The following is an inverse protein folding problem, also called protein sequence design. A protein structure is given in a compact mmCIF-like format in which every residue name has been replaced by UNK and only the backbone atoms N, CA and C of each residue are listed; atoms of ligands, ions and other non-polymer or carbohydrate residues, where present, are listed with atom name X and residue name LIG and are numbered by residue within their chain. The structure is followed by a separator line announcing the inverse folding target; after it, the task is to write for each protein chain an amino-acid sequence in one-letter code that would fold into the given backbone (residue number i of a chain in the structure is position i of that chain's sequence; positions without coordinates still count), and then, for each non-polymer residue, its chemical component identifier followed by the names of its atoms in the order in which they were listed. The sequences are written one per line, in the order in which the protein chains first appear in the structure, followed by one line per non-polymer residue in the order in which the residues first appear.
data_IF_232644080151
#
_entry.id   IF_232644080151
#
_cell.length_a   1.000
_cell.length_b   1.000
_cell.length_c   1.000
_cell.angle_alpha   90.00
_cell.angle_beta   90.00
_cell.angle_gamma   90.00
#
_symmetry.space_group_name_H-M   'P 1'
#
loop_
_entity.id
_entity.type
_entity.pdbx_description
1 polymer ?
#
# COMPACT_ATOMS: atom_id res chain seq x y z
N UNK A 1 -10.86 32.19 -56.59
CA UNK A 1 -12.23 31.43 -56.37
C UNK A 1 -12.32 31.32 -55.11
N UNK A 2 -13.50 31.66 -54.16
CA UNK A 2 -13.51 31.13 -53.16
C UNK A 2 -14.41 30.09 -53.51
N UNK A 3 -14.57 28.75 -53.27
CA UNK A 3 -15.32 27.78 -53.57
C UNK A 3 -16.08 27.59 -52.33
N UNK A 4 -17.53 28.48 -52.13
CA UNK A 4 -18.38 28.32 -51.32
C UNK A 4 -19.04 27.04 -51.32
N UNK A 5 -19.18 25.90 -50.46
CA UNK A 5 -19.49 24.76 -50.13
C UNK A 5 -21.32 25.31 -49.54
N UNK A 6 -22.19 25.48 -50.26
CA UNK A 6 -23.27 25.51 -49.84
C UNK A 6 -23.89 24.33 -48.95
N UNK A 7 -23.64 23.63 -47.89
CA UNK A 7 -23.87 22.75 -46.73
C UNK A 7 -24.80 23.67 -45.91
N UNK A 8 -25.69 23.55 -46.11
CA UNK A 8 -26.95 24.38 -44.50
C UNK A 8 -26.15 23.66 -43.64
N UNK A 9 -26.49 24.34 -42.56
CA UNK A 9 -25.84 23.48 -41.27
C UNK A 9 -26.54 22.17 -40.70
N UNK A 10 -28.02 22.18 -41.17
CA UNK A 10 -29.54 21.75 -40.44
C UNK A 10 -29.27 20.06 -41.11
N UNK A 11 -28.18 20.08 -42.32
CA UNK A 11 -28.35 18.49 -43.38
C UNK A 11 -26.85 18.39 -43.29
N UNK A 12 -26.23 19.12 -42.23
CA UNK A 12 -24.17 18.46 -41.95
C UNK A 12 -23.92 18.11 -40.87
N UNK A 13 -22.81 16.75 -41.27
CA UNK A 13 -22.54 16.26 -40.42
C UNK A 13 -21.39 16.93 -39.67
N UNK A 14 -20.32 16.06 -38.22
CA UNK A 14 -19.44 16.27 -37.31
C UNK A 14 -18.86 15.35 -37.52
N UNK A 15 -17.38 14.88 -38.09
CA UNK A 15 -17.02 13.58 -37.84
C UNK A 15 -16.30 13.50 -36.41
N UNK A 16 -16.52 12.36 -36.23
CA UNK A 16 -15.30 11.99 -34.51
C UNK A 16 -14.70 11.24 -34.69
N UNK A 17 -13.18 11.43 -34.92
CA UNK A 17 -12.57 9.91 -34.64
C UNK A 17 -12.64 8.77 -33.94
N UNK A 18 -12.65 7.97 -34.36
CA UNK A 18 -12.57 6.09 -33.38
C UNK A 18 -11.87 6.39 -32.15
N UNK A 19 -10.89 6.96 -32.68
CA UNK A 19 -9.36 6.94 -31.71
C UNK A 19 -9.84 8.15 -30.23
N UNK A 20 -10.50 9.27 -30.65
CA UNK A 20 -11.71 10.16 -29.73
C UNK A 20 -12.07 9.46 -28.74
N UNK A 21 -13.12 8.66 -29.48
CA UNK A 21 -14.20 7.65 -28.59
C UNK A 21 -13.46 6.51 -27.72
N UNK A 22 -13.00 5.79 -28.46
CA UNK A 22 -12.33 5.33 -27.41
C UNK A 22 -11.04 5.26 -26.21
N UNK A 23 -10.28 6.26 -26.33
CA UNK A 23 -9.26 6.55 -25.57
C UNK A 23 -9.66 7.81 -24.60
N UNK A 24 -10.58 8.73 -24.90
CA UNK A 24 -10.87 10.19 -24.65
C UNK A 24 -11.97 9.93 -23.61
N UNK A 25 -13.16 10.06 -24.36
CA UNK A 25 -14.89 9.91 -24.18
C UNK A 25 -14.71 8.94 -22.43
N UNK A 26 -13.97 7.80 -22.25
CA UNK A 26 -14.05 7.33 -20.77
C UNK A 26 -13.73 7.90 -19.72
N UNK A 27 -12.26 8.90 -20.10
CA UNK A 27 -11.88 9.65 -19.24
C UNK A 27 -12.03 11.07 -19.14
N UNK A 28 -13.21 11.49 -19.64
CA UNK A 28 -13.47 13.19 -20.03
C UNK A 28 -14.47 12.90 -19.15
N UNK A 29 -15.13 14.50 -18.36
CA UNK A 29 -15.79 15.02 -17.99
C UNK A 29 -17.31 14.89 -19.37
N UNK A 30 -18.31 14.81 -18.89
CA UNK A 30 -19.53 14.66 -19.71
C UNK A 30 -19.64 15.94 -20.30
N UNK A 31 -19.28 17.13 -19.90
CA UNK A 31 -19.16 18.42 -20.38
C UNK A 31 -18.13 18.80 -21.27
N UNK A 32 -17.18 18.07 -20.89
CA UNK A 32 -15.94 18.13 -21.70
C UNK A 32 -15.98 17.98 -23.15
N UNK A 33 -16.70 16.17 -23.27
CA UNK A 33 -17.16 15.77 -24.41
C UNK A 33 -17.85 16.50 -25.33
N UNK A 34 -18.91 17.08 -24.06
CA UNK A 34 -20.33 18.18 -25.00
C UNK A 34 -19.34 19.48 -25.93
N UNK A 35 -18.58 19.68 -25.51
CA UNK A 35 -17.89 21.06 -25.52
C UNK A 35 -16.90 20.71 -26.54
N UNK A 36 -16.19 19.57 -26.86
CA UNK A 36 -15.36 18.81 -27.91
C UNK A 36 -15.90 18.93 -28.88
N UNK A 37 -17.42 17.85 -29.11
CA UNK A 37 -18.11 18.07 -29.96
C UNK A 37 -18.93 19.27 -30.67
N UNK A 38 -18.79 20.12 -30.10
CA UNK A 38 -19.31 21.65 -30.16
C UNK A 38 -18.34 22.33 -30.53
N UNK A 39 -16.93 22.13 -30.47
CA UNK A 39 -15.89 22.78 -31.18
C UNK A 39 -15.67 22.37 -32.77
N UNK A 40 -15.63 20.56 -32.84
CA UNK A 40 -15.67 20.42 -34.09
C UNK A 40 -16.23 20.73 -34.88
N UNK A 41 -17.56 21.20 -34.50
CA UNK A 41 -18.82 21.78 -35.58
C UNK A 41 -18.26 23.21 -35.77
N UNK A 42 -17.71 23.87 -34.93
CA UNK A 42 -17.40 25.38 -34.83
C UNK A 42 -16.19 25.21 -35.88
N UNK A 43 -15.05 24.66 -35.65
CA UNK A 43 -13.88 24.73 -36.32
C UNK A 43 -14.47 24.37 -38.27
N UNK A 44 -15.23 23.78 -38.50
CA UNK A 44 -15.88 22.98 -39.79
C UNK A 44 -16.47 24.48 -40.35
N UNK A 45 -17.03 25.04 -39.40
CA UNK A 45 -17.68 26.46 -39.98
C UNK A 45 -16.96 27.72 -40.03
N UNK A 46 -15.42 28.07 -39.74
CA UNK A 46 -15.44 29.07 -39.51
C UNK A 46 -15.78 30.12 -38.66
N UNK A 47 -16.42 29.62 -37.72
CA UNK A 47 -16.80 30.09 -36.75
C UNK A 47 -16.20 30.89 -35.60
N UNK A 48 -15.66 31.67 -35.03
CA UNK A 48 -15.06 32.29 -34.08
C UNK A 48 -16.88 31.64 -32.73
N UNK A 49 -16.02 31.26 -31.73
CA UNK A 49 -16.73 31.01 -30.59
C UNK A 49 -16.13 31.68 -29.37
N UNK A 50 -16.78 32.42 -28.47
CA UNK A 50 -15.97 32.65 -27.30
C UNK A 50 -16.67 31.89 -25.84
N UNK A 51 -15.68 31.60 -25.22
CA UNK A 51 -16.23 30.79 -23.35
C UNK A 51 -17.96 31.35 -22.95
N UNK A 52 -17.95 32.63 -23.32
CA UNK A 52 -19.31 33.31 -22.65
C UNK A 52 -20.40 32.59 -23.89
N UNK A 53 -20.29 32.58 -25.20
CA UNK A 53 -21.15 32.04 -26.11
C UNK A 53 -21.55 30.52 -26.13
N UNK A 54 -19.93 29.65 -25.20
CA UNK A 54 -20.54 28.15 -25.11
C UNK A 54 -21.05 27.81 -23.78
N UNK A 55 -20.89 28.68 -22.61
CA UNK A 55 -21.63 28.74 -21.64
C UNK A 55 -23.03 28.80 -21.78
N UNK A 56 -23.30 30.09 -22.46
CA UNK A 56 -24.85 30.36 -22.79
C UNK A 56 -25.64 29.32 -23.46
N UNK A 57 -24.81 28.44 -24.40
CA UNK A 57 -25.45 27.37 -25.65
C UNK A 57 -25.50 26.36 -24.36
N UNK A 58 -24.71 26.07 -23.66
CA UNK A 58 -24.60 24.40 -22.67
C UNK A 58 -25.15 24.65 -21.94
N UNK A 59 -25.73 25.83 -21.26
CA UNK A 59 -26.88 26.11 -20.27
C UNK A 59 -26.03 26.03 -18.57
N UNK A 60 -24.41 26.35 -19.17
CA UNK A 60 -23.20 26.08 -17.90
C UNK A 60 -22.71 27.79 -17.28
N UNK A 61 -22.26 27.72 -16.08
CA UNK A 61 -21.57 28.58 -15.96
C UNK A 61 -20.09 28.65 -16.26
N UNK A 62 -19.28 30.15 -16.76
CA UNK A 62 -17.67 30.29 -17.75
C UNK A 62 -17.35 29.56 -16.67
N UNK A 63 -17.06 29.89 -15.19
CA UNK A 63 -16.30 28.32 -14.59
C UNK A 63 -15.96 27.27 -14.85
N UNK A 64 -17.13 26.27 -15.11
CA UNK A 64 -17.18 24.96 -15.68
C UNK A 64 -16.66 24.88 -16.17
N UNK A 65 -16.96 25.78 -17.79
CA UNK A 65 -16.67 26.03 -19.34
C UNK A 65 -15.14 25.96 -19.32
N UNK A 66 -14.60 26.95 -18.61
CA UNK A 66 -12.92 27.09 -18.11
C UNK A 66 -12.63 26.17 -17.56
N UNK A 67 -12.84 25.16 -16.47
CA UNK A 67 -12.61 23.81 -16.15
C UNK A 67 -12.23 22.72 -17.31
N UNK A 68 -13.58 22.48 -18.16
CA UNK A 68 -13.52 21.67 -18.68
C UNK A 68 -12.99 21.90 -20.25
N UNK A 69 -12.50 23.58 -20.67
CA UNK A 69 -11.91 23.67 -21.17
C UNK A 69 -9.94 23.52 -20.90
N UNK A 70 -10.00 23.53 -19.53
CA UNK A 70 -8.76 23.33 -19.36
C UNK A 70 -8.01 21.53 -19.74
N UNK A 71 -9.14 20.37 -18.90
CA UNK A 71 -9.51 19.15 -18.92
C UNK A 71 -9.30 18.90 -20.36
N UNK A 72 -9.94 19.36 -21.41
CA UNK A 72 -9.81 19.18 -22.62
C UNK A 72 -7.97 19.73 -23.24
N UNK A 73 -7.50 20.32 -22.41
CA UNK A 73 -5.72 21.33 -23.07
C UNK A 73 -5.39 20.50 -21.97
N UNK A 74 -5.10 19.57 -20.76
CA UNK A 74 -4.95 18.63 -19.99
C UNK A 74 -4.26 17.04 -21.03
N UNK A 75 -5.38 16.37 -21.66
CA UNK A 75 -5.75 15.86 -22.32
C UNK A 75 -5.11 15.92 -24.10
N UNK A 76 -4.36 17.10 -24.34
CA UNK A 76 -4.02 17.53 -25.55
C UNK A 76 -4.62 17.36 -26.65
N UNK A 77 -5.57 17.56 -26.28
CA UNK A 77 -7.08 17.62 -27.37
C UNK A 77 -7.16 18.96 -28.20
N UNK A 78 -6.78 19.70 -27.20
CA UNK A 78 -6.84 21.25 -27.73
C UNK A 78 -5.21 22.57 -26.88
N UNK A 79 -5.28 23.43 -27.65
CA UNK A 79 -4.51 24.05 -27.27
C UNK A 79 -5.22 25.55 -27.03
N UNK A 80 -5.32 25.96 -25.83
CA UNK A 80 -5.70 27.33 -25.64
C UNK A 80 -4.76 28.65 -25.81
N UNK A 81 -4.82 29.34 -26.93
CA UNK A 81 -4.47 30.60 -27.27
C UNK A 81 -4.79 31.89 -26.28
N UNK A 82 -4.28 32.82 -26.21
CA UNK A 82 -4.81 33.95 -25.48
C UNK A 82 -6.12 34.75 -26.29
N UNK A 83 -5.98 34.43 -27.57
CA UNK A 83 -7.40 34.82 -28.40
C UNK A 83 -7.97 33.21 -29.32
N UNK A 84 -7.32 32.70 -29.16
CA UNK A 84 -8.00 31.27 -30.71
C UNK A 84 -7.92 29.89 -29.51
N UNK A 85 -8.60 28.84 -29.98
CA UNK A 85 -8.31 27.43 -30.06
C UNK A 85 -8.12 26.95 -30.89
N UNK A 86 -7.25 26.16 -30.43
CA UNK A 86 -6.83 25.09 -31.90
C UNK A 86 -7.04 23.78 -31.19
N UNK A 87 -7.81 23.32 -32.19
CA UNK A 87 -7.80 21.65 -31.91
C UNK A 87 -6.68 20.84 -32.46
N UNK A 88 -6.15 20.01 -31.79
CA UNK A 88 -5.16 19.15 -31.98
C UNK A 88 -5.72 17.68 -32.80
N UNK A 89 -5.36 17.35 -34.12
CA UNK A 89 -5.56 16.44 -35.00
C UNK A 89 -5.04 15.07 -34.16
N UNK A 90 -6.07 14.59 -33.70
CA UNK A 90 -5.73 12.96 -32.66
C UNK A 90 -5.51 12.27 -33.57
N UNK A 91 -5.66 12.42 -34.97
CA UNK A 91 -5.29 10.57 -35.71
C UNK A 91 -3.86 10.99 -35.85
N UNK A 92 -3.05 12.50 -36.12
CA UNK A 92 -1.70 12.29 -36.69
C UNK A 92 -1.29 12.30 -35.44
N UNK A 93 -1.84 12.69 -34.51
CA UNK A 93 -1.38 12.32 -32.84
C UNK A 93 -0.85 11.04 -32.47
N UNK A 94 -1.65 10.27 -32.91
CA UNK A 94 -1.40 8.72 -32.31
C UNK A 94 -0.85 7.73 -33.72
N UNK A 95 -0.69 8.61 -34.94
CA UNK A 95 0.64 8.07 -35.86
C UNK A 95 1.82 8.42 -35.37
N UNK A 96 2.13 9.94 -35.09
CA UNK A 96 3.17 10.30 -34.29
C UNK A 96 4.07 9.78 -32.98
N UNK A 97 3.04 9.37 -32.01
CA UNK A 97 3.18 8.30 -31.42
C UNK A 97 3.55 6.80 -31.48
N UNK A 98 2.99 5.85 -32.29
CA UNK A 98 3.30 4.87 -32.74
C UNK A 98 4.60 4.89 -33.61
N UNK A 99 4.24 5.78 -34.49
CA UNK A 99 5.35 5.44 -35.71
C UNK A 99 7.04 6.12 -35.42
N UNK A 100 6.89 7.24 -34.00
CA UNK A 100 7.71 7.70 -33.21
C UNK A 100 8.99 6.52 -32.86
N UNK A 101 7.80 5.16 -31.72
CA UNK A 101 8.07 4.31 -30.80
C UNK A 101 9.36 3.26 -32.22
N UNK A 102 8.31 3.43 -33.35
CA UNK A 102 9.16 2.21 -34.04
C UNK A 102 10.42 2.76 -34.95
N UNK A 103 10.68 3.91 -35.05
CA UNK A 103 11.82 4.60 -35.12
C UNK A 103 12.83 4.49 -34.40
N UNK A 104 12.46 4.39 -33.28
CA UNK A 104 13.68 4.37 -32.54
C UNK A 104 14.04 3.19 -31.56
N UNK A 105 13.70 2.25 -32.51
CA UNK A 105 13.84 0.92 -32.35
C UNK A 105 15.07 0.41 -33.88
N UNK A 106 16.47 0.47 -33.24
CA UNK A 106 17.23 0.00 -34.83
C UNK A 106 16.78 -0.58 -36.05
N UNK A 107 16.86 -0.68 -37.28
CA UNK A 107 16.47 -1.27 -38.49
C UNK A 107 17.40 -2.67 -39.10
N UNK A 108 17.17 -3.47 -38.01
CA UNK A 108 17.90 -5.23 -38.11
C UNK A 108 16.64 -5.79 -37.88
N UNK A 109 15.73 -6.95 -37.91
CA UNK A 109 16.28 -7.97 -38.97
C UNK A 109 14.91 -8.53 -39.46
N UNK A 110 14.52 -9.21 -41.08
CA UNK A 110 13.45 -9.01 -41.81
C UNK A 110 13.00 -9.77 -41.97
N UNK A 111 13.56 -11.37 -41.53
CA UNK A 111 13.14 -12.73 -41.29
C UNK A 111 12.48 -13.27 -40.07
N UNK A 112 13.10 -13.09 -39.35
CA UNK A 112 12.15 -13.66 -37.62
C UNK A 112 11.08 -13.31 -37.35
N UNK A 113 10.86 -11.82 -37.80
CA UNK A 113 10.02 -10.73 -37.17
C UNK A 113 8.83 -11.52 -37.60
N UNK A 114 8.25 -11.66 -38.91
CA UNK A 114 6.96 -12.18 -39.49
C UNK A 114 6.06 -13.04 -38.62
N UNK A 115 7.00 -14.05 -38.17
CA UNK A 115 6.22 -15.01 -37.17
C UNK A 115 6.01 -14.37 -35.90
N UNK A 116 7.01 -13.44 -35.33
CA UNK A 116 6.71 -12.84 -34.13
C UNK A 116 5.95 -11.71 -33.97
N UNK A 117 5.35 -10.76 -35.20
CA UNK A 117 4.52 -9.54 -35.47
C UNK A 117 3.38 -10.78 -35.48
N UNK A 118 3.32 -11.87 -36.41
CA UNK A 118 2.26 -12.73 -36.19
C UNK A 118 1.54 -13.44 -34.87
N UNK A 119 2.44 -13.67 -34.32
CA UNK A 119 2.14 -13.74 -32.68
C UNK A 119 1.39 -12.75 -32.19
N UNK A 120 2.30 -11.51 -31.92
CA UNK A 120 1.83 -10.29 -30.82
C UNK A 120 0.37 -9.81 -31.39
N UNK A 121 0.49 -9.89 -32.95
CA UNK A 121 -1.09 -9.67 -33.44
C UNK A 121 -2.33 -10.30 -33.36
N UNK A 122 -1.94 -11.40 -33.31
CA UNK A 122 -2.86 -12.30 -32.86
C UNK A 122 -3.40 -12.20 -31.41
N UNK A 123 -2.23 -12.49 -30.70
CA UNK A 123 -2.72 -12.26 -28.91
C UNK A 123 -3.57 -11.08 -28.80
N UNK A 124 -2.77 -9.64 -29.62
CA UNK A 124 -3.67 -8.43 -29.51
C UNK A 124 -5.49 -8.59 -29.96
N UNK A 125 -5.18 -9.21 -30.68
CA UNK A 125 -6.70 -9.28 -31.03
C UNK A 125 -7.47 -10.26 -30.31
N UNK A 126 -6.87 -11.20 -29.74
CA UNK A 126 -7.46 -12.12 -28.72
C UNK A 126 -7.77 -11.13 -27.42
N UNK A 127 -7.13 -10.66 -26.74
CA UNK A 127 -6.85 -9.53 -25.62
C UNK A 127 -8.05 -8.43 -26.19
N UNK A 128 -7.99 -7.77 -27.14
CA UNK A 128 -9.05 -7.18 -27.39
C UNK A 128 -10.83 -7.32 -27.69
N UNK A 129 -10.84 -8.55 -28.28
CA UNK A 129 -11.97 -9.79 -28.43
C UNK A 129 -12.34 -9.45 -26.83
N UNK A 130 -11.30 -10.73 -26.02
CA UNK A 130 -12.26 -10.81 -24.60
C UNK A 130 -11.94 -9.97 -23.20
N UNK A 131 -11.55 -9.26 -23.42
CA UNK A 131 -11.46 -8.35 -22.34
C UNK A 131 -12.07 -6.66 -22.35
N UNK A 132 -11.99 -6.58 -23.91
CA UNK A 132 -12.67 -5.38 -24.46
C UNK A 132 -13.67 -5.41 -25.23
N UNK A 133 -14.05 -6.67 -25.31
CA UNK A 133 -15.44 -6.97 -26.69
C UNK A 133 -14.92 -6.14 -28.22
N UNK A 134 -13.69 -6.37 -28.38
CA UNK A 134 -13.15 -5.63 -29.46
C UNK A 134 -12.92 -4.42 -29.65
N UNK A 135 -13.35 -3.50 -28.43
CA UNK A 135 -13.09 -2.14 -28.04
C UNK A 135 -11.77 -1.78 -27.48
N UNK A 136 -10.60 -1.95 -28.21
CA UNK A 136 -9.66 -1.72 -27.17
C UNK A 136 -8.82 -0.88 -27.51
N UNK A 137 -8.62 0.43 -27.06
CA UNK A 137 -7.96 1.32 -27.05
C UNK A 137 -6.81 1.39 -28.03
N UNK A 138 -5.99 2.37 -28.75
CA UNK A 138 -4.92 1.76 -29.24
C UNK A 138 -3.89 2.37 -28.97
N UNK A 139 -3.85 2.88 -27.23
CA UNK A 139 -3.02 3.01 -26.53
C UNK A 139 -2.34 1.92 -25.88
N UNK A 140 -3.36 1.19 -25.87
CA UNK A 140 -2.64 -0.17 -25.51
C UNK A 140 -1.91 -1.45 -26.01
N UNK A 141 -2.01 -0.88 -27.63
CA UNK A 141 -0.82 -1.76 -28.42
C UNK A 141 0.54 -1.23 -28.22
N UNK A 142 1.00 -0.27 -27.56
CA UNK A 142 2.20 0.37 -27.40
C UNK A 142 3.18 -0.27 -26.22
N UNK A 143 1.74 -0.29 -25.17
CA UNK A 143 2.21 -0.68 -24.05
C UNK A 143 2.43 -2.33 -24.07
N UNK A 144 1.63 -3.13 -24.95
CA UNK A 144 1.78 -4.32 -24.84
C UNK A 144 3.27 -4.89 -25.49
N UNK A 145 3.50 -4.07 -26.95
CA UNK A 145 4.64 -3.84 -27.38
C UNK A 145 6.47 -3.44 -26.42
N UNK A 146 5.94 -2.67 -25.32
CA UNK A 146 6.58 -2.31 -24.63
C UNK A 146 7.16 -3.27 -23.61
N UNK A 147 5.79 -4.60 -22.92
CA UNK A 147 6.00 -5.56 -22.21
C UNK A 147 6.54 -6.56 -23.09
N UNK A 148 6.61 -6.77 -24.79
CA UNK A 148 7.26 -7.72 -24.94
C UNK A 148 8.66 -7.19 -25.07
N UNK A 149 8.73 -5.98 -25.67
CA UNK A 149 10.26 -5.55 -25.85
C UNK A 149 11.54 -5.43 -24.26
N UNK A 150 11.01 -4.68 -23.63
CA UNK A 150 11.32 -4.32 -22.15
C UNK A 150 11.37 -5.89 -21.31
N UNK A 151 10.23 -6.10 -21.16
CA UNK A 151 10.28 -7.21 -20.02
C UNK A 151 10.19 -8.74 -20.45
N UNK A 152 10.49 -8.78 -21.80
CA UNK A 152 10.35 -10.03 -22.96
C UNK A 152 9.68 -11.26 -22.57
N UNK A 153 8.36 -10.92 -21.62
CA UNK A 153 7.41 -11.46 -22.19
C UNK A 153 7.00 -12.25 -23.01
N UNK A 154 6.75 -13.62 -22.77
CA UNK A 154 5.59 -14.66 -24.01
C UNK A 154 4.16 -14.06 -24.19
N UNK A 155 3.77 -14.16 -25.05
CA UNK A 155 2.13 -14.23 -24.94
C UNK A 155 1.07 -14.29 -23.74
N UNK A 156 1.49 -15.81 -24.19
CA UNK A 156 0.80 -16.49 -22.97
C UNK A 156 0.98 -15.63 -21.50
N UNK A 157 1.58 -15.04 -21.08
CA UNK A 157 2.33 -14.12 -19.33
C UNK A 157 1.44 -12.93 -19.69
N UNK A 158 1.46 -12.31 -21.14
CA UNK A 158 0.71 -10.87 -20.86
C UNK A 158 -0.83 -11.13 -20.75
N UNK A 159 -0.98 -12.43 -21.94
CA UNK A 159 -2.82 -12.47 -21.96
C UNK A 159 -3.43 -12.86 -20.65
N UNK A 160 -2.23 -13.77 -19.46
CA UNK A 160 -2.42 -13.96 -17.86
C UNK A 160 -2.77 -13.29 -17.21
N UNK A 161 -1.74 -11.93 -17.53
CA UNK A 161 -1.73 -10.32 -16.91
C UNK A 161 -3.17 -9.62 -16.78
N UNK A 162 -3.56 -9.50 -18.40
CA UNK A 162 -5.10 -9.51 -18.18
C UNK A 162 -6.37 -9.52 -17.90
N UNK A 163 -6.05 -11.35 -17.81
CA UNK A 163 -7.16 -12.29 -17.11
C UNK A 163 -6.63 -12.22 -15.72
N UNK A 164 -5.39 -12.15 -14.99
CA UNK A 164 -5.56 -11.78 -13.49
C UNK A 164 -6.06 -10.26 -13.19
N UNK A 165 -5.87 -9.02 -13.95
CA UNK A 165 -6.64 -7.87 -13.85
C UNK A 165 -7.73 -8.00 -13.97
N UNK A 166 -8.40 -8.39 -14.68
CA UNK A 166 -10.05 -8.80 -15.54
C UNK A 166 -10.74 -9.90 -14.15
N UNK A 167 -9.85 -10.90 -13.40
CA UNK A 167 -10.30 -12.00 -12.37
C UNK A 167 -10.58 -10.73 -10.70
N UNK A 168 -9.92 -9.18 -10.94
CA UNK A 168 -10.22 -8.59 -10.16
C UNK A 168 -10.80 -7.44 -10.02
N UNK A 169 -11.45 -7.27 -11.28
CA UNK A 169 -12.17 -6.26 -11.39
C UNK A 169 -11.37 -5.09 -11.42
N UNK A 170 -10.34 -5.03 -12.30
CA UNK A 170 -9.24 -3.51 -12.80
C UNK A 170 -8.87 -3.37 -13.71
N UNK A 171 -9.86 -4.05 -14.26
CA UNK A 171 -9.55 -3.69 -16.05
C UNK A 171 -9.39 -2.14 -16.73
N UNK A 172 -10.21 -1.67 -15.98
CA UNK A 172 -10.69 0.07 -16.51
C UNK A 172 -8.85 0.67 -15.76
N UNK A 173 -8.25 0.42 -14.71
CA UNK A 173 -7.03 0.45 -14.65
C UNK A 173 -5.49 0.29 -15.02
N UNK A 174 -5.68 1.26 -16.37
CA UNK A 174 -4.12 0.60 -16.94
C UNK A 174 -3.17 1.30 -16.40
N UNK A 175 -2.96 2.11 -15.06
CA UNK A 175 -1.95 2.23 -14.73
C UNK A 175 -1.51 0.96 -13.65
N UNK A 176 -2.82 0.13 -12.88
CA UNK A 176 -2.82 -0.91 -12.43
C UNK A 176 -1.97 -2.03 -12.83
N UNK A 177 -2.51 -2.21 -14.21
CA UNK A 177 -1.98 -3.42 -15.15
C UNK A 177 -0.63 -3.28 -15.25
N UNK A 178 -0.31 -2.10 -15.74
CA UNK A 178 1.46 -1.58 -15.73
C UNK A 178 1.98 -1.81 -14.23
N UNK A 179 1.40 -1.82 -12.88
CA UNK A 179 2.14 -1.84 -12.24
C UNK A 179 2.26 -2.95 -11.79
N UNK A 180 1.10 -4.32 -12.45
CA UNK A 180 0.90 -5.86 -12.22
C UNK A 180 2.14 -6.66 -12.65
N UNK A 181 2.44 -5.98 -14.35
CA UNK A 181 3.87 -6.09 -14.92
C UNK A 181 4.74 -6.08 -14.35
N UNK A 182 4.97 -4.75 -13.78
CA UNK A 182 6.41 -4.31 -13.55
C UNK A 182 6.58 -5.12 -12.09
N UNK A 183 5.73 -5.55 -11.23
CA UNK A 183 5.98 -6.80 -10.48
C UNK A 183 6.24 -8.05 -10.71
N UNK A 184 5.80 -8.38 -11.77
CA UNK A 184 6.19 -9.97 -12.64
C UNK A 184 7.22 -9.56 -13.21
N UNK A 185 7.88 -8.96 -13.54
CA UNK A 185 8.98 -8.72 -14.40
C UNK A 185 10.02 -8.57 -13.25
N UNK A 186 9.82 -7.63 -11.77
CA UNK A 186 10.59 -7.58 -10.76
C UNK A 186 10.93 -9.01 -10.31
N UNK A 187 9.94 -9.76 -10.67
CA UNK A 187 10.11 -11.36 -10.00
C UNK A 187 10.60 -12.43 -11.20
N UNK A 188 11.30 -11.89 -12.44
CA UNK A 188 12.07 -12.67 -13.41
C UNK A 188 11.05 -13.04 -13.85
N UNK A 189 9.80 -13.15 -13.96
CA UNK A 189 8.51 -13.97 -14.40
C UNK A 189 8.58 -13.51 -16.25
N UNK A 190 9.11 -14.60 -17.23
CA UNK A 190 9.17 -14.20 -18.41
C UNK A 190 8.09 -15.45 -19.31
N UNK A 191 8.19 -16.57 -18.75
CA UNK A 191 7.60 -17.56 -19.13
C UNK A 191 6.06 -18.05 -19.04
N UNK A 192 5.03 -18.93 -19.26
CA UNK A 192 3.75 -19.12 -18.83
C UNK A 192 4.60 -19.92 -17.50
N UNK A 193 5.88 -20.59 -17.60
CA UNK A 193 5.97 -22.30 -16.52
C UNK A 193 6.36 -21.03 -15.24
N UNK A 194 6.92 -19.85 -15.76
CA UNK A 194 7.55 -19.38 -14.39
C UNK A 194 6.62 -18.61 -13.68
N UNK A 195 5.49 -18.12 -14.16
CA UNK A 195 4.48 -17.45 -14.21
C UNK A 195 3.51 -18.66 -13.11
N UNK A 196 3.53 -19.99 -13.60
CA UNK A 196 2.64 -21.41 -13.23
C UNK A 196 3.52 -21.72 -11.73
N UNK A 197 4.77 -21.46 -11.81
CA UNK A 197 5.70 -21.03 -10.38
C UNK A 197 5.02 -20.59 -9.21
N UNK A 198 5.03 -18.96 -9.67
CA UNK A 198 4.65 -18.55 -8.52
C UNK A 198 3.10 -18.66 -8.32
N UNK A 199 2.52 -18.64 -9.56
CA UNK A 199 0.96 -18.87 -8.89
C UNK A 199 0.47 -20.17 -7.93
N UNK A 200 1.28 -21.17 -8.08
CA UNK A 200 1.65 -22.20 -7.39
C UNK A 200 2.08 -21.93 -5.67
N UNK A 201 3.17 -21.20 -5.92
CA UNK A 201 4.19 -21.08 -4.11
C UNK A 201 2.89 -20.22 -4.01
N UNK A 202 2.53 -18.95 -4.71
CA UNK A 202 1.44 -17.95 -3.71
C UNK A 202 -0.24 -18.77 -3.49
N UNK A 203 -0.59 -19.18 -4.08
CA UNK A 203 -1.19 -20.35 -3.68
C UNK A 203 -1.06 -21.36 -2.33
N UNK A 204 0.22 -22.11 -2.18
CA UNK A 204 0.54 -22.48 -1.46
C UNK A 204 0.52 -21.68 0.30
N UNK A 205 1.65 -20.27 -0.07
CA UNK A 205 1.06 -19.09 0.83
C UNK A 205 0.20 -18.87 1.41
N UNK A 206 -0.60 -19.20 0.24
CA UNK A 206 -2.02 -18.54 0.75
C UNK A 206 -3.06 -19.38 1.29
N UNK A 207 -3.20 -20.66 1.38
CA UNK A 207 -3.68 -21.48 1.58
C UNK A 207 -2.75 -21.66 3.31
N UNK A 208 -1.81 -22.18 3.54
CA UNK A 208 -0.49 -21.89 4.51
C UNK A 208 -1.06 -20.85 5.26
N UNK A 209 -1.16 -19.77 4.94
CA UNK A 209 -1.62 -18.39 5.77
C UNK A 209 -3.29 -18.82 6.66
N UNK A 210 -3.82 -18.91 5.52
CA UNK A 210 -5.42 -19.33 5.85
C UNK A 210 -5.74 -20.69 6.72
N UNK A 211 -4.63 -21.19 6.69
CA UNK A 211 -4.53 -22.34 7.83
C UNK A 211 -4.28 -21.88 9.49
N UNK A 212 -3.09 -20.83 9.15
CA UNK A 212 -2.74 -20.52 10.37
C UNK A 212 -3.49 -19.28 10.96
N UNK A 213 -4.00 -18.49 10.00
CA UNK A 213 -5.00 -17.36 10.94
C UNK A 213 -6.73 -18.29 11.84
N UNK A 214 -7.23 -19.20 11.04
CA UNK A 214 -7.65 -20.26 11.39
C UNK A 214 -7.84 -20.59 12.83
N UNK A 215 -6.04 -21.48 12.75
CA UNK A 215 -5.42 -21.89 14.30
C UNK A 215 -5.27 -20.83 15.25
N UNK A 216 -5.18 -19.60 14.64
CA UNK A 216 -4.94 -18.41 15.62
C UNK A 216 -6.08 -17.56 16.12
N UNK A 217 -7.34 -18.19 15.32
CA UNK A 217 -8.71 -17.00 14.91
C UNK A 217 -8.50 -15.43 14.42
N UNK A 218 -7.25 -15.07 13.61
CA UNK A 218 -7.21 -14.10 13.48
C UNK A 218 -7.55 -13.98 12.29
N UNK A 219 -7.94 -12.72 11.91
CA UNK A 219 -7.86 -12.12 10.43
C UNK A 219 -6.35 -11.87 9.84
N UNK A 220 -5.77 -12.84 9.13
CA UNK A 220 -4.56 -12.83 8.32
C UNK A 220 -4.86 -10.93 7.43
N UNK A 221 -3.92 -9.94 7.62
CA UNK A 221 -3.64 -8.85 6.71
C UNK A 221 -2.74 -9.31 5.82
N UNK A 222 -2.60 -8.35 4.37
CA UNK A 222 -1.27 -8.53 3.26
C UNK A 222 0.05 -8.73 4.24
N UNK A 223 0.12 -7.73 5.12
CA UNK A 223 2.15 -7.88 6.14
C UNK A 223 2.01 -9.44 6.79
N UNK A 224 0.78 -9.92 7.32
CA UNK A 224 0.95 -11.11 7.95
C UNK A 224 1.56 -12.46 6.60
N UNK A 225 0.64 -12.52 5.44
CA UNK A 225 1.15 -13.35 4.11
C UNK A 225 2.17 -13.30 3.90
N UNK A 226 2.41 -11.94 4.14
CA UNK A 226 4.34 -11.61 3.21
C UNK A 226 5.15 -12.02 4.60
N UNK A 227 4.68 -12.02 5.83
CA UNK A 227 5.23 -12.92 6.67
C UNK A 227 5.69 -14.36 6.80
N UNK A 228 4.65 -15.46 6.17
CA UNK A 228 4.34 -16.26 5.94
C UNK A 228 5.08 -16.96 4.38
N UNK A 229 5.04 -16.04 3.39
CA UNK A 229 5.84 -15.77 2.41
C UNK A 229 6.99 -16.39 2.74
N UNK A 230 8.04 -15.31 3.35
CA UNK A 230 9.05 -15.50 4.04
C UNK A 230 9.65 -16.69 4.48
N UNK A 231 8.65 -17.01 5.54
CA UNK A 231 8.90 -18.74 5.93
C UNK A 231 9.17 -20.16 5.01
N UNK A 232 8.05 -19.88 3.93
CA UNK A 232 8.37 -21.07 2.97
C UNK A 232 9.26 -20.53 1.64
N UNK A 233 9.42 -19.16 1.45
CA UNK A 233 10.61 -19.26 0.34
C UNK A 233 11.47 -18.56 0.67
N UNK A 234 11.88 -18.10 1.83
CA UNK A 234 12.81 -17.83 2.55
C UNK A 234 14.23 -18.57 3.23
N UNK A 235 12.85 -18.97 4.23
CA UNK A 235 14.03 -19.80 5.08
C UNK A 235 13.36 -21.63 4.99
N UNK A 236 12.63 -21.84 3.59
CA UNK A 236 12.31 -22.97 3.13
C UNK A 236 11.18 -23.78 4.08
N UNK A 237 10.94 -22.93 5.14
CA UNK A 237 10.10 -24.25 6.31
C UNK A 237 8.55 -24.42 5.27
N UNK A 238 8.15 -25.91 5.42
CA UNK A 238 7.16 -26.69 5.16
C UNK A 238 5.40 -26.39 6.22
N UNK A 239 4.63 -26.70 5.68
CA UNK A 239 3.58 -26.18 7.43
C UNK A 239 3.97 -27.27 8.04
N UNK A 240 4.63 -27.99 8.28
CA UNK A 240 4.97 -29.09 9.45
C UNK A 240 5.45 -28.13 10.06
N UNK A 241 6.58 -27.75 10.23
CA UNK A 241 7.50 -27.19 10.56
C UNK A 241 6.57 -25.55 11.46
N UNK A 242 5.89 -25.07 10.63
CA UNK A 242 5.19 -24.09 10.77
C UNK A 242 4.23 -24.43 11.85
N UNK A 243 3.44 -25.64 11.87
CA UNK A 243 2.70 -26.40 12.96
C UNK A 243 3.36 -26.35 14.19
N UNK A 244 4.03 -26.95 13.75
CA UNK A 244 5.04 -26.80 15.73
C UNK A 244 5.74 -25.51 15.98
N UNK A 245 5.43 -24.66 15.23
CA UNK A 245 5.71 -22.98 15.86
C UNK A 245 3.93 -22.33 16.57
N UNK A 246 3.15 -23.02 15.64
CA UNK A 246 1.96 -22.57 15.90
C UNK A 246 1.45 -22.98 17.60
N UNK A 247 2.15 -24.53 17.49
CA UNK A 247 1.72 -25.28 18.78
C UNK A 247 2.48 -24.67 19.96
N UNK A 248 3.36 -24.30 19.74
CA UNK A 248 4.09 -23.55 20.72
C UNK A 248 3.46 -22.09 21.11
N UNK A 249 3.13 -21.58 20.26
CA UNK A 249 2.85 -19.77 19.86
C UNK A 249 1.39 -20.05 20.71
N UNK A 250 0.51 -20.96 20.35
CA UNK A 250 -0.79 -21.03 20.75
C UNK A 250 -0.82 -21.50 22.46
N UNK A 251 0.21 -22.22 23.52
CA UNK A 251 0.42 -22.16 24.68
C UNK A 251 0.78 -21.10 25.70
N UNK A 252 1.14 -19.69 24.83
CA UNK A 252 0.80 -18.40 25.30
C UNK A 252 0.01 -17.73 25.29
N UNK A 253 -0.21 -17.08 26.25
CA UNK A 253 -1.38 -16.46 26.77
C UNK A 253 -1.79 -15.14 25.91
N UNK A 254 -1.11 -14.69 24.80
CA UNK A 254 -0.99 -13.97 23.55
C UNK A 254 -0.52 -14.84 22.65
N UNK A 255 -1.30 -15.81 21.39
CA UNK A 255 -0.60 -16.30 20.64
C UNK A 255 -0.03 -14.55 19.34
N UNK A 256 0.95 -14.62 18.93
CA UNK A 256 1.42 -13.56 18.21
C UNK A 256 2.47 -13.89 16.69
N UNK A 257 2.16 -13.60 15.76
CA UNK A 257 2.68 -13.59 14.44
C UNK A 257 4.02 -13.27 14.59
N UNK A 258 4.37 -12.32 14.95
CA UNK A 258 5.13 -11.89 15.66
C UNK A 258 6.30 -12.54 16.20
N UNK A 259 6.27 -13.30 17.32
CA UNK A 259 6.58 -14.47 18.37
C UNK A 259 7.13 -15.77 17.19
N UNK A 260 6.30 -15.80 16.37
CA UNK A 260 6.34 -16.88 15.32
C UNK A 260 7.81 -16.89 14.58
N UNK A 261 7.51 -15.56 13.83
CA UNK A 261 8.49 -14.93 13.23
C UNK A 261 10.22 -15.33 13.77
N UNK A 262 9.99 -14.76 15.31
CA UNK A 262 11.20 -15.06 16.17
C UNK A 262 11.42 -16.59 16.73
N UNK A 263 10.94 -17.19 16.61
CA UNK A 263 11.03 -18.81 17.23
C UNK A 263 11.52 -19.62 14.98
N UNK A 264 10.71 -18.83 14.45
CA UNK A 264 10.80 -19.17 12.94
C UNK A 264 12.92 -18.77 12.50
N UNK A 265 13.57 -17.82 12.70
CA UNK A 265 14.53 -17.26 12.72
C UNK A 265 15.26 -17.69 13.45
N UNK A 266 15.06 -18.08 15.09
CA UNK A 266 16.08 -18.66 16.06
C UNK A 266 16.35 -19.94 15.17
N UNK A 267 15.14 -20.55 15.08
CA UNK A 267 15.54 -22.62 14.32
C UNK A 267 16.12 -22.27 12.67
N UNK A 268 16.16 -20.88 12.30
CA UNK A 268 17.12 -21.06 10.93
C UNK A 268 17.94 -20.61 11.17
N UNK A 269 18.44 -19.95 12.21
CA UNK A 269 20.16 -19.48 12.32
C UNK A 269 20.89 -20.54 13.01
N UNK A 270 20.18 -21.80 13.76
CA UNK A 270 20.28 -23.14 14.06
C UNK A 270 20.34 -23.80 12.80
N UNK A 271 20.26 -24.06 11.64
CA UNK A 271 20.35 -24.91 10.53
C UNK A 271 19.21 -25.74 10.50
N UNK A 272 18.06 -25.52 11.73
CA UNK A 272 17.05 -26.34 11.72
C UNK A 272 15.77 -26.35 11.01
N UNK A 273 15.91 -27.26 9.80
CA UNK A 273 14.86 -27.21 8.38
C UNK A 273 13.98 -28.61 8.67
N UNK A 274 13.94 -29.65 9.49
CA UNK A 274 13.70 -30.60 9.76
C UNK A 274 12.50 -30.31 11.01
N UNK A 275 11.00 -31.20 10.81
CA UNK A 275 10.54 -31.12 12.07
C UNK A 275 11.06 -32.04 13.15
N UNK A 276 11.31 -32.98 13.00
CA UNK A 276 12.52 -33.84 13.81
C UNK A 276 13.38 -33.39 14.23
N UNK A 277 14.59 -32.95 13.88
CA UNK A 277 15.39 -31.88 14.09
C UNK A 277 15.29 -30.87 15.01
N UNK A 278 13.86 -29.98 14.88
CA UNK A 278 13.39 -29.02 15.86
C UNK A 278 12.94 -29.75 17.02
N UNK A 279 12.35 -30.57 16.78
CA UNK A 279 11.78 -31.69 18.11
C UNK A 279 12.90 -31.86 19.37
N UNK A 280 13.66 -32.37 18.66
CA UNK A 280 15.21 -32.60 19.52
C UNK A 280 15.95 -31.21 19.93
N UNK A 281 16.08 -30.68 19.45
CA UNK A 281 17.35 -29.21 19.60
C UNK A 281 15.96 -28.31 20.80
N UNK A 282 14.52 -28.43 20.70
CA UNK A 282 14.01 -28.09 21.80
C UNK A 282 13.91 -29.02 22.95
N UNK A 283 13.71 -29.86 22.84
CA UNK A 283 14.04 -31.60 24.10
C UNK A 283 15.08 -30.85 24.91
N UNK A 284 16.44 -30.79 23.98
CA UNK A 284 17.53 -30.79 24.90
C UNK A 284 17.10 -29.13 25.37
N UNK A 285 16.83 -28.15 24.48
CA UNK A 285 17.24 -26.91 25.33
C UNK A 285 16.01 -26.81 26.22
N UNK A 286 14.80 -27.46 26.56
CA UNK A 286 14.14 -27.53 27.77
C UNK A 286 14.95 -28.28 28.64
N UNK A 287 15.50 -29.17 28.36
CA UNK A 287 16.40 -29.93 29.47
C UNK A 287 17.65 -29.35 30.04
N UNK A 288 17.74 -28.11 29.12
CA UNK A 288 19.26 -27.76 29.49
C UNK A 288 18.62 -26.45 30.24
N UNK A 289 17.59 -25.51 30.19
CA UNK A 289 16.55 -25.31 30.55
C UNK A 289 16.13 -25.52 32.61
N UNK A 290 15.52 -26.74 32.27
CA UNK A 290 15.00 -27.21 33.92
C UNK A 290 16.66 -27.47 34.50
N UNK A 291 17.36 -28.23 33.85
CA UNK A 291 18.60 -28.17 34.84
C UNK A 291 19.50 -26.87 35.27
N UNK A 292 19.18 -26.35 34.32
CA UNK A 292 19.82 -24.63 34.80
C UNK A 292 18.75 -24.40 36.45
N UNK A 293 17.62 -24.39 36.07
CA UNK A 293 16.39 -24.24 36.57
C UNK A 293 16.62 -25.10 38.17
N UNK A 294 17.34 -26.37 37.94
CA UNK A 294 17.34 -27.09 39.43
C UNK A 294 18.72 -26.83 39.81
N UNK A 295 19.91 -26.15 39.15
CA UNK A 295 20.78 -25.84 39.64
C UNK A 295 20.07 -24.46 40.26
N UNK A 296 19.99 -23.33 40.15
CA UNK A 296 19.65 -22.10 40.57
C UNK A 296 18.51 -22.64 42.02
N UNK A 297 17.32 -23.62 41.93
CA UNK A 297 17.08 -24.22 42.92
C UNK A 297 18.04 -24.78 44.12
N UNK A 298 18.65 -25.83 43.50
CA UNK A 298 20.22 -25.98 44.79
C UNK A 298 21.07 -25.11 45.60
N UNK A 299 20.59 -23.73 45.06
CA UNK A 299 21.15 -23.16 45.76
C UNK A 299 20.65 -22.77 47.32
N UNK A 300 21.37 -22.53 48.06
CA UNK A 300 20.58 -22.73 49.64
C UNK A 300 19.76 -21.63 50.19
N UNK A 301 18.41 -21.80 50.32
CA UNK A 301 17.50 -20.37 50.19
C UNK A 301 18.21 -20.02 51.49
N UNK A 302 19.22 -18.85 51.19
CA UNK A 302 19.50 -18.26 52.48
C UNK A 302 19.06 -16.49 52.25
N UNK A 303 17.13 -16.74 51.58
CA UNK A 303 17.17 -15.37 51.67
C UNK A 303 15.52 -15.41 51.64
N UNK A 304 14.77 -15.05 52.66
CA UNK A 304 13.09 -14.15 52.44
C UNK A 304 12.83 -13.85 51.29
N UNK A 305 12.18 -14.19 50.53
CA UNK A 305 11.31 -12.90 49.30
C UNK A 305 10.98 -11.66 50.50
N UNK A 306 11.59 -10.69 50.30
CA UNK A 306 11.44 -9.51 50.97
C UNK A 306 11.19 -8.86 49.58
N UNK A 307 9.41 -8.23 49.53
CA UNK A 307 8.76 -7.64 48.78
C UNK A 307 9.52 -6.38 48.58
N UNK A 308 9.37 -5.89 47.21
CA UNK A 308 10.09 -4.91 46.70
C UNK A 308 9.94 -3.47 47.66
N UNK A 309 10.86 -2.99 48.58
CA UNK A 309 10.98 -2.16 49.33
C UNK A 309 11.91 -1.68 49.62
N UNK A 310 13.09 -0.94 49.46
CA UNK A 310 14.15 -0.38 50.76
C UNK A 310 15.53 -0.47 49.60
N UNK A 311 15.39 0.60 48.66
CA UNK A 311 17.13 0.41 48.92
C UNK A 311 18.11 1.24 49.27
N UNK A 312 18.30 1.35 50.53
CA UNK A 312 18.52 2.16 51.71
C UNK A 312 20.04 1.08 52.24
N UNK A 313 21.48 1.56 51.79
CA UNK A 313 22.00 1.25 52.97
C UNK A 313 21.69 1.66 54.07
N UNK A 314 21.51 1.06 55.46
CA UNK A 314 21.46 0.88 56.66
C UNK A 314 22.70 1.71 57.11
N UNK A 315 22.95 3.21 57.51
CA UNK A 315 24.43 3.48 58.22
C UNK A 315 24.20 3.00 59.67
N UNK A 316 25.41 2.35 59.99
CA UNK A 316 26.06 1.86 60.71
C UNK A 316 26.79 3.27 62.05
N UNK A 317 25.74 3.46 62.78
CA UNK A 317 26.36 4.69 63.76
C UNK A 317 27.21 3.65 65.25
N UNK A 318 27.99 4.20 65.10
CA UNK A 318 29.59 4.17 66.46
C UNK A 318 28.45 4.41 67.64
N UNK A 319 28.75 3.94 69.18
CA UNK A 319 28.03 3.95 70.20
C UNK A 319 28.74 5.24 70.63
N UNK A 320 29.25 5.96 70.17
CA UNK A 320 30.23 7.31 70.22
C UNK A 320 29.38 8.31 69.84
N UNK A 321 29.55 8.45 68.29
CA UNK A 321 27.86 9.10 67.45
C UNK A 321 27.00 9.25 68.41
N UNK A 322 26.32 8.25 69.39
CA UNK A 322 25.17 7.86 69.58
C UNK A 322 25.22 8.81 71.16
N UNK A 323 25.89 8.99 71.42
CA UNK A 323 26.39 9.46 72.74
C UNK A 323 26.53 10.84 72.84
N UNK A 324 27.08 11.23 71.93
CA UNK A 324 26.92 12.39 71.40
C UNK A 324 25.57 13.27 71.25
N UNK A 325 24.59 12.56 70.79
CA UNK A 325 23.17 13.73 71.18
C UNK A 325 22.73 13.41 72.29
N UNK A 326 23.34 12.87 73.66
CA UNK A 326 22.96 13.18 74.69
C UNK A 326 23.65 14.24 76.02
N UNK A 327 23.15 15.59 75.51
CA UNK A 327 23.98 16.53 76.83
C UNK A 327 22.86 15.84 78.45
N UNK A 328 23.84 15.92 78.94
CA UNK A 328 23.01 15.71 80.19
C UNK A 328 22.93 16.77 81.19
N UNK A 329 21.91 17.94 81.06
CA UNK A 329 21.96 18.51 82.52
C UNK A 329 19.77 18.83 82.64
N UNK A 330 19.67 17.81 83.80
CA UNK A 330 18.61 18.56 84.72
C UNK A 330 17.85 19.62 84.96
N UNK A 331 17.33 20.39 85.06
CA UNK A 331 16.69 21.35 85.71
C UNK A 331 17.10 22.81 85.56
N UNK A 332 15.80 24.03 85.28
CA UNK A 332 15.17 24.77 86.21
C UNK A 332 14.58 25.54 85.52
N UNK A 333 13.12 25.19 85.53
CA UNK A 333 11.53 26.61 85.26
C UNK A 333 12.31 28.28 84.70
N UNK A 334 10.83 28.38 84.27
CA UNK A 334 10.55 29.67 84.01
C UNK A 334 10.64 30.32 83.08
N UNK A 335 9.28 31.13 82.50
CA UNK A 335 9.23 32.43 81.97
C UNK A 335 9.20 32.27 80.36
N UNK A 336 8.39 32.37 79.47
CA UNK A 336 7.52 33.63 78.65
C UNK A 336 8.74 34.23 77.25
N UNK A 337 8.70 33.84 76.45
CA UNK A 337 8.36 35.25 75.45
C UNK A 337 9.23 34.83 73.62
N UNK A 338 7.86 34.35 72.70
CA UNK A 338 7.32 35.17 72.06
C UNK A 338 8.15 35.13 70.61
N UNK A 339 7.40 34.60 69.89
CA UNK A 339 7.32 34.84 68.50
C UNK A 339 8.77 35.38 67.46
N UNK A 340 8.95 34.38 66.25
CA UNK A 340 8.75 34.37 64.54
C UNK A 340 8.68 33.84 64.23
N UNK A 341 7.58 33.93 63.29
CA UNK A 341 6.70 33.27 62.02
C UNK A 341 7.86 32.91 61.09
N UNK A 342 7.83 31.83 60.16
CA UNK A 342 8.02 31.68 58.59
C UNK A 342 7.04 30.94 58.04
N UNK A 343 6.38 31.07 57.31
CA UNK A 343 4.95 30.62 56.60
C UNK A 343 5.47 29.23 55.81
N UNK A 344 4.19 27.79 56.10
CA UNK A 344 4.65 26.96 55.22
C UNK A 344 3.54 27.21 54.14
N UNK A 345 3.68 27.10 52.68
CA UNK A 345 2.63 26.90 51.68
C UNK A 345 1.51 25.91 52.21
N UNK A 346 0.27 26.35 52.33
CA UNK A 346 -1.12 25.98 52.93
C UNK A 346 -1.33 24.67 51.22
N UNK A 347 -1.54 23.31 51.56
CA UNK A 347 -2.67 22.58 50.74
C UNK A 347 -3.82 22.60 50.90
N UNK A 348 -4.28 22.93 49.75
CA UNK A 348 -5.73 23.32 49.69
C UNK A 348 -6.60 22.36 49.26
N UNK A 349 -7.97 22.63 50.65
CA UNK A 349 -8.75 21.25 50.64
C UNK A 349 -9.57 20.87 49.33
N UNK A 350 -9.91 19.01 49.43
CA UNK A 350 -10.46 18.48 48.39
C UNK A 350 -11.86 19.11 47.70
N UNK A 351 -12.48 19.74 48.73
CA UNK A 351 -13.72 20.47 48.47
C UNK A 351 -13.73 21.73 47.53
N UNK A 352 -12.58 22.65 47.27
CA UNK A 352 -12.45 23.68 46.48
C UNK A 352 -12.18 23.28 45.47
N UNK A 353 -11.43 21.67 45.00
CA UNK A 353 -11.39 21.43 43.42
C UNK A 353 -12.63 20.30 43.33
N UNK A 354 -13.27 19.97 44.09
CA UNK A 354 -14.52 19.62 43.32
C UNK A 354 -15.41 20.60 42.97
N UNK A 355 -15.26 22.10 43.62
CA UNK A 355 -15.94 23.82 42.80
C UNK A 355 -15.90 24.22 41.47
N UNK A 356 -14.42 23.91 41.09
CA UNK A 356 -13.46 24.31 39.38
C UNK A 356 -14.04 23.15 38.76
N UNK A 357 -14.62 21.65 39.39
CA UNK A 357 -15.03 20.58 38.32
C UNK A 357 -16.05 20.95 37.67
N UNK A 358 -17.18 22.17 37.98
CA UNK A 358 -18.40 21.97 37.81
C UNK A 358 -19.65 20.83 37.69
N UNK A 359 -19.35 20.03 38.25
CA UNK A 359 -20.32 18.95 38.97
C UNK A 359 -21.27 19.25 39.88
N UNK A 360 -22.32 19.66 39.47
CA UNK A 360 -23.33 19.96 40.83
C UNK A 360 -24.22 18.57 40.87
N UNK A 361 -24.02 17.54 41.56
CA UNK A 361 -25.12 16.45 41.81
C UNK A 361 -26.67 17.57 41.74
N UNK A 362 -27.22 16.91 40.66
CA UNK A 362 -28.50 17.32 40.84
C UNK A 362 -29.54 16.12 41.50
N UNK A 363 -29.89 16.09 42.60
CA UNK A 363 -30.79 15.29 43.57
C UNK A 363 -32.19 16.30 43.24
N UNK A 364 -33.30 15.44 42.41
CA UNK A 364 -34.31 14.90 42.89
C UNK A 364 -35.81 14.70 41.20
#
# INVERSE_FOLDING_TARGET
MQIDESRKLLLSDTMVPDIFILEYVPALSGLAVKIYLFLLLTARTSRSITEQDLARRLGEDNDTVKAALLELASGELLILKDRSIELNDVKTKEIERTYRLRTASEPLEKAGDSQRFSKREKLMSDIARTFFQGMMSPSWYGEIDNWFDRYKFEPEVIYALFQECARRNKLDSKAYISVVAENWAKRGIITFNDLNEYFLIHDKVSKTSRRIGRKLRKRMTEYDDEMVARWMEQLGYDFDVIELALRKTSRLSQPSLAFMDKLMQEWFEHQLHDADAIKLYEEEKAARLSKERHIAAGTPAGSQRRSNQGNFEQRDYSREYLEGFYEDVAQVDDEQAAVSEDKEPQQMALTDLMKQAGLTEGKE
#
